data_IF_485480689453
#
_entry.id   IF_485480689453
#
_cell.length_a   1.000
_cell.length_b   1.000
_cell.length_c   1.000
_cell.angle_alpha   90.00
_cell.angle_beta   90.00
_cell.angle_gamma   90.00
#
_symmetry.space_group_name_H-M   'P 1'
#
loop_
_entity.id
_entity.type
_entity.pdbx_description
1 polymer ?
#
# COMPACT_ATOMS: atom_id res chain seq x y z
N UNK A 1 -9.73 5.95 -17.37
CA UNK A 1 -9.08 6.44 -15.64
C UNK A 1 -10.14 7.10 -14.83
N UNK A 2 -10.60 8.08 -15.60
CA UNK A 2 -11.49 8.77 -15.11
C UNK A 2 -13.20 8.48 -14.73
N UNK A 3 -13.27 7.74 -15.92
CA UNK A 3 -14.71 7.05 -15.66
C UNK A 3 -14.57 6.14 -14.63
N UNK A 4 -13.30 5.03 -14.65
CA UNK A 4 -13.55 4.20 -13.87
C UNK A 4 -13.64 4.71 -12.33
N UNK A 5 -12.69 5.53 -12.21
CA UNK A 5 -12.17 6.63 -10.34
C UNK A 5 -13.79 7.10 -10.14
N UNK A 6 -14.57 7.41 -10.82
CA UNK A 6 -15.78 8.21 -10.52
C UNK A 6 -16.55 6.59 -10.71
N UNK A 7 -16.57 5.62 -11.17
CA UNK A 7 -17.83 4.84 -10.83
C UNK A 7 -17.42 4.19 -9.37
N UNK A 8 -16.03 4.05 -8.97
CA UNK A 8 -15.91 3.21 -7.92
C UNK A 8 -15.92 4.34 -6.96
N UNK A 9 -15.70 5.55 -7.00
CA UNK A 9 -16.71 6.63 -5.96
C UNK A 9 -18.27 6.29 -5.55
N UNK A 10 -18.48 6.18 -6.10
CA UNK A 10 -20.42 6.06 -6.29
C UNK A 10 -20.26 4.79 -6.09
N UNK A 11 -19.80 4.00 -5.86
CA UNK A 11 -20.30 2.44 -5.65
C UNK A 11 -19.72 2.58 -4.30
N UNK A 12 -18.40 3.04 -3.56
CA UNK A 12 -17.98 2.64 -2.50
C UNK A 12 -19.29 4.09 -1.72
N UNK A 13 -19.32 5.14 -2.39
CA UNK A 13 -20.27 5.94 -1.33
C UNK A 13 -21.60 5.29 -1.10
N UNK A 14 -22.31 4.47 -2.69
CA UNK A 14 -23.31 3.34 -1.82
C UNK A 14 -23.62 2.66 -0.88
N UNK A 15 -22.48 2.07 -0.41
CA UNK A 15 -21.96 1.11 0.65
C UNK A 15 -22.15 1.43 2.15
N UNK A 16 -22.14 2.94 2.13
CA UNK A 16 -22.63 3.88 3.48
C UNK A 16 -21.09 4.10 4.65
N UNK A 17 -21.93 3.55 5.67
CA UNK A 17 -20.80 3.92 6.81
C UNK A 17 -19.03 2.92 6.27
N UNK A 18 -18.10 3.65 6.25
CA UNK A 18 -17.15 2.87 6.13
C UNK A 18 -15.72 2.97 7.01
N UNK A 19 -16.71 2.33 8.46
CA UNK A 19 -15.47 2.50 9.47
C UNK A 19 -14.65 1.57 9.91
N UNK A 20 -14.36 0.84 8.56
CA UNK A 20 -13.25 -0.17 8.78
C UNK A 20 -12.49 -0.29 7.28
N UNK A 21 -11.17 -1.38 7.60
CA UNK A 21 -10.56 -1.58 6.67
C UNK A 21 -11.43 -2.30 5.31
N UNK A 22 -12.01 -2.68 4.52
CA UNK A 22 -12.98 -3.18 3.70
C UNK A 22 -12.02 -3.80 2.43
N UNK A 23 -11.82 -5.06 2.21
CA UNK A 23 -11.53 -5.32 0.90
C UNK A 23 -12.62 -5.76 -0.02
N UNK A 24 -13.02 -5.00 -1.48
CA UNK A 24 -14.32 -5.50 -1.87
C UNK A 24 -13.72 -6.47 -2.67
N UNK A 25 -13.99 -7.40 -3.32
CA UNK A 25 -13.69 -8.05 -4.63
C UNK A 25 -15.31 -8.54 -5.78
N UNK A 26 -16.51 -8.35 -5.27
CA UNK A 26 -17.68 -8.75 -6.14
C UNK A 26 -18.46 -7.13 -6.30
N UNK A 27 -18.85 -6.74 -7.19
CA UNK A 27 -19.16 -5.33 -7.47
C UNK A 27 -20.96 -5.88 -8.42
N UNK A 28 -21.62 -6.09 -7.38
CA UNK A 28 -23.19 -6.42 -8.18
C UNK A 28 -23.80 -4.83 -8.88
N UNK A 29 -24.45 -5.02 -9.65
CA UNK A 29 -24.72 -4.30 -10.65
C UNK A 29 -23.65 -3.30 -11.69
N UNK A 30 -22.57 -3.45 -11.09
CA UNK A 30 -21.14 -2.76 -11.64
C UNK A 30 -20.43 -3.82 -12.91
N UNK A 31 -21.04 -3.69 -14.41
CA UNK A 31 -20.12 -4.60 -14.84
C UNK A 31 -18.85 -3.58 -15.52
N UNK A 32 -18.71 -2.68 -15.56
CA UNK A 32 -17.36 -1.85 -15.50
C UNK A 32 -16.65 -2.27 -14.51
N UNK A 33 -17.15 -2.14 -13.42
CA UNK A 33 -16.26 -2.37 -11.86
C UNK A 33 -15.43 -4.22 -12.06
N UNK A 34 -16.75 -4.95 -12.53
CA UNK A 34 -16.37 -6.52 -12.82
C UNK A 34 -15.24 -6.92 -13.85
N UNK A 35 -15.32 -6.20 -14.86
CA UNK A 35 -14.40 -6.29 -16.35
C UNK A 35 -13.06 -5.50 -15.78
N UNK A 36 -13.31 -4.64 -15.19
CA UNK A 36 -11.70 -4.00 -15.11
C UNK A 36 -10.92 -3.52 -13.62
N UNK A 37 -12.01 -3.95 -12.65
CA UNK A 37 -11.14 -4.15 -11.45
C UNK A 37 -10.84 -5.22 -10.83
N UNK A 38 -9.74 -5.82 -10.26
CA UNK A 38 -9.94 -6.75 -9.21
C UNK A 38 -10.04 -6.61 -8.30
N UNK A 39 -9.12 -5.84 -7.51
CA UNK A 39 -10.21 -5.93 -5.84
C UNK A 39 -10.20 -3.70 -5.56
N UNK A 40 -11.10 -3.74 -4.91
CA UNK A 40 -11.06 -2.55 -4.09
C UNK A 40 -10.84 -2.46 -2.54
N UNK A 41 -9.06 -1.79 -2.65
CA UNK A 41 -9.16 -1.85 -0.92
C UNK A 41 -9.49 -0.08 -0.41
N UNK A 42 -10.42 -0.29 0.55
CA UNK A 42 -10.97 0.73 1.11
C UNK A 42 -10.38 0.84 2.87
N UNK A 43 -9.67 2.19 2.51
CA UNK A 43 -9.01 1.83 4.65
C UNK A 43 -8.87 3.20 4.69
N UNK A 44 -9.12 3.32 6.38
CA UNK A 44 -8.70 4.80 7.00
C UNK A 44 -7.26 4.29 7.77
N UNK A 45 -6.36 5.53 7.52
CA UNK A 45 -5.19 5.55 7.64
C UNK A 45 -5.41 6.97 8.75
N UNK A 46 -6.23 7.29 9.51
CA UNK A 46 -6.75 8.47 10.55
C UNK A 46 -6.98 7.56 11.65
N UNK A 47 -6.42 7.10 12.57
CA UNK A 47 -7.01 6.27 13.90
C UNK A 47 -7.98 7.42 14.79
N UNK A 48 -8.14 9.01 13.97
CA UNK A 48 -9.30 9.92 14.66
C UNK A 48 -10.36 8.96 14.07
N UNK A 49 -10.90 8.74 14.87
CA UNK A 49 -12.40 8.78 14.76
C UNK A 49 -12.89 10.00 14.74
N UNK A 50 -13.37 10.34 13.02
CA UNK A 50 -13.53 11.34 12.51
C UNK A 50 -15.33 11.23 12.24
N UNK A 51 -15.78 11.70 13.72
CA UNK A 51 -16.99 12.23 13.60
C UNK A 51 -17.63 13.02 12.77
N UNK A 52 -18.46 12.17 11.96
CA UNK A 52 -19.29 12.48 11.40
C UNK A 52 -19.51 13.38 10.71
N UNK A 53 -18.66 14.56 9.56
CA UNK A 53 -18.71 15.66 8.93
C UNK A 53 -17.63 15.05 8.00
N UNK A 54 -18.84 14.94 6.90
CA UNK A 54 -18.74 15.15 5.37
C UNK A 54 -17.64 14.08 4.51
N UNK A 55 -17.98 13.18 4.29
CA UNK A 55 -16.86 12.58 2.98
C UNK A 55 -16.41 12.97 2.11
N UNK A 56 -16.29 14.34 2.20
CA UNK A 56 -16.18 15.35 0.92
C UNK A 56 -14.93 14.96 0.19
N UNK A 57 -13.84 14.00 0.40
CA UNK A 57 -12.41 14.12 -0.11
C UNK A 57 -11.97 12.37 0.04
N UNK A 58 -12.64 12.34 -1.05
CA UNK A 58 -12.27 10.35 -1.06
C UNK A 58 -10.68 10.97 -2.19
N UNK A 59 -9.90 9.92 -1.79
CA UNK A 59 -8.59 9.87 -2.75
C UNK A 59 -8.49 8.41 -3.12
N UNK A 60 -9.37 8.78 -4.22
CA UNK A 60 -8.82 7.25 -5.22
C UNK A 60 -7.12 6.85 -6.01
N UNK A 61 -7.05 5.91 -5.89
CA UNK A 61 -5.52 5.90 -6.45
C UNK A 61 -6.06 4.39 -6.74
N UNK A 62 -5.75 4.45 -8.27
CA UNK A 62 -6.13 3.71 -9.50
C UNK A 62 -4.87 2.67 -9.72
N UNK A 63 -4.34 1.25 -9.29
CA UNK A 63 -2.89 1.04 -10.10
C UNK A 63 -3.44 -0.42 -10.50
N UNK A 64 -2.23 -0.91 -11.61
CA UNK A 64 -2.36 -2.43 -12.28
C UNK A 64 -1.21 -2.95 -11.50
N UNK A 65 -1.03 -4.45 -11.16
CA UNK A 65 -0.09 -5.01 -10.71
C UNK A 65 0.84 -5.69 -12.17
N UNK A 66 2.11 -5.24 -11.77
CA UNK A 66 3.07 -6.28 -12.89
C UNK A 66 2.90 -6.93 -12.53
N UNK A 67 2.92 -8.42 -13.62
CA UNK A 67 3.29 -9.84 -13.00
C UNK A 67 4.15 -10.21 -14.10
N UNK A 68 5.95 -9.75 -13.80
CA UNK A 68 7.12 -9.88 -14.39
C UNK A 68 8.25 -10.77 -13.22
N UNK A 69 8.63 -11.01 -14.05
CA UNK A 69 10.02 -12.13 -12.98
C UNK A 69 11.42 -10.88 -12.46
N UNK A 70 11.19 -10.97 -11.36
CA UNK A 70 12.29 -10.08 -10.77
C UNK A 70 13.37 -9.77 -11.15
N UNK A 71 14.08 -9.04 -11.49
CA UNK A 71 15.58 -8.73 -11.90
C UNK A 71 16.52 -9.37 -10.63
N UNK A 72 17.38 -10.43 -11.26
CA UNK A 72 18.47 -10.89 -10.24
C UNK A 72 19.62 -9.77 -10.45
N UNK A 73 20.19 -9.43 -9.51
CA UNK A 73 21.74 -8.41 -10.09
C UNK A 73 22.51 -9.97 -10.11
N UNK A 74 23.08 -10.77 -11.12
CA UNK A 74 23.85 -11.79 -10.63
C UNK A 74 25.29 -11.03 -11.47
N UNK A 75 26.15 -11.49 -10.67
CA UNK A 75 27.85 -11.25 -10.97
C UNK A 75 28.59 -13.28 -11.47
N UNK A 76 29.02 -13.01 -12.47
CA UNK A 76 30.24 -14.19 -12.26
C UNK A 76 31.46 -14.22 -11.68
N UNK A 77 31.78 -14.70 -10.71
CA UNK A 77 33.10 -14.83 -10.05
C UNK A 77 33.58 -16.45 -9.94
N UNK A 78 34.49 -16.44 -10.55
CA UNK A 78 34.89 -17.66 -10.66
C UNK A 78 34.48 -18.67 -11.32
N UNK A 79 33.72 -18.63 -12.10
CA UNK A 79 32.87 -19.56 -13.16
C UNK A 79 31.46 -19.64 -12.12
N UNK A 80 31.32 -19.31 -10.69
CA UNK A 80 30.28 -19.23 -10.47
C UNK A 80 29.02 -18.37 -10.47
N UNK A 81 27.68 -18.49 -10.52
CA UNK A 81 26.86 -17.36 -10.58
C UNK A 81 26.16 -16.85 -8.88
N UNK A 82 26.67 -15.65 -8.54
CA UNK A 82 26.44 -14.67 -7.37
C UNK A 82 25.16 -14.38 -7.30
N UNK A 83 24.00 -14.58 -6.91
CA UNK A 83 23.32 -13.24 -7.11
C UNK A 83 23.38 -12.18 -5.51
N UNK A 84 23.14 -10.88 -5.88
CA UNK A 84 23.61 -9.77 -5.11
C UNK A 84 22.56 -8.97 -4.53
N UNK A 85 21.69 -9.63 -5.18
CA UNK A 85 19.91 -8.77 -4.49
C UNK A 85 19.37 -8.91 -6.20
N UNK A 86 18.10 -8.57 -5.51
CA UNK A 86 16.95 -8.62 -6.56
C UNK A 86 16.17 -7.12 -6.70
N UNK A 87 15.75 -6.72 -7.66
CA UNK A 87 14.90 -5.44 -7.67
C UNK A 87 13.65 -6.01 -8.59
N UNK A 88 12.48 -5.64 -8.08
CA UNK A 88 11.23 -5.71 -8.22
C UNK A 88 10.94 -4.47 -8.74
N UNK A 89 9.59 -4.59 -9.72
CA UNK A 89 8.89 -3.37 -10.42
C UNK A 89 7.46 -3.12 -9.94
N UNK A 90 7.51 -2.32 -9.36
CA UNK A 90 6.42 -1.68 -8.23
C UNK A 90 5.29 -1.41 -9.09
N UNK A 91 3.84 -1.14 -9.07
CA UNK A 91 3.23 -2.01 -8.14
C UNK A 91 3.64 -3.59 -8.52
N UNK A 92 3.96 -4.27 -7.51
CA UNK A 92 4.13 -5.96 -8.05
C UNK A 92 3.29 -6.92 -7.72
N UNK A 93 2.54 -7.73 -8.38
CA UNK A 93 1.25 -8.99 -7.79
C UNK A 93 1.99 -10.07 -6.86
N UNK A 94 3.39 -10.13 -6.67
CA UNK A 94 3.59 -10.70 -5.60
C UNK A 94 3.67 -10.13 -4.30
N UNK A 95 3.52 -8.96 -4.28
CA UNK A 95 3.33 -7.73 -2.64
C UNK A 95 1.79 -7.89 -2.54
N UNK A 96 1.35 -7.93 -3.28
CA UNK A 96 -0.17 -7.83 -3.27
C UNK A 96 -0.93 -8.27 -2.01
N UNK A 97 -1.92 -8.05 -1.29
CA UNK A 97 -2.49 -8.61 -0.38
C UNK A 97 -1.19 -8.98 1.05
N UNK A 98 -0.13 -8.57 0.68
CA UNK A 98 1.24 -8.77 1.97
C UNK A 98 0.64 -7.55 2.83
N UNK A 99 0.31 -6.30 3.03
CA UNK A 99 -0.18 -5.05 3.61
C UNK A 99 -0.93 -5.46 4.94
N UNK A 100 -1.96 -6.25 3.98
CA UNK A 100 -3.46 -6.55 4.89
C UNK A 100 -3.30 -7.56 5.80
N UNK A 101 -2.06 -8.70 5.32
CA UNK A 101 -1.88 -10.17 6.31
C UNK A 101 -1.66 -9.88 7.12
N UNK A 102 -0.40 -8.72 7.38
CA UNK A 102 0.58 -8.34 9.01
C UNK A 102 -0.34 -8.06 9.89
N UNK A 103 -0.99 -8.77 10.41
CA UNK A 103 -1.49 -8.04 12.31
C UNK A 103 -0.30 -7.99 12.90
N UNK A 104 -0.28 -6.61 13.58
CA UNK A 104 0.43 -6.08 14.80
C UNK A 104 -0.45 -5.73 15.94
N UNK A 105 -0.24 -6.00 17.34
CA UNK A 105 -0.55 -5.64 18.11
C UNK A 105 -0.55 -3.86 18.72
N UNK A 106 0.16 -3.42 17.83
CA UNK A 106 0.57 -2.23 18.08
C UNK A 106 -0.01 -1.44 17.05
N UNK A 107 -0.32 -0.30 16.69
CA UNK A 107 -1.04 0.75 15.32
C UNK A 107 0.68 0.60 14.65
N UNK A 108 1.31 0.05 14.42
CA UNK A 108 2.49 -0.08 13.67
C UNK A 108 2.44 -0.09 12.11
N UNK A 109 1.34 -0.12 11.55
CA UNK A 109 0.66 0.35 10.12
C UNK A 109 0.46 1.19 9.99
N UNK A 110 -0.05 1.88 10.57
CA UNK A 110 -0.54 3.39 10.93
C UNK A 110 0.66 4.23 11.02
N UNK A 111 1.56 4.04 11.77
CA UNK A 111 2.79 5.00 12.39
C UNK A 111 3.24 5.12 10.94
N UNK A 112 4.00 3.56 10.79
CA UNK A 112 4.51 3.62 9.42
C UNK A 112 4.09 4.10 8.61
N UNK A 113 2.88 4.00 8.09
CA UNK A 113 2.39 5.20 6.80
C UNK A 113 2.74 6.60 7.18
N UNK A 114 2.08 7.50 8.54
CA UNK A 114 2.55 8.38 8.96
C UNK A 114 3.58 8.92 8.47
N UNK A 115 4.75 8.38 9.08
CA UNK A 115 5.98 8.35 8.58
C UNK A 115 6.56 8.77 7.37
N UNK A 116 6.04 7.79 6.13
CA UNK A 116 6.38 7.69 5.07
C UNK A 116 5.77 8.68 4.28
N UNK A 117 4.47 8.97 4.54
CA UNK A 117 4.06 10.46 3.65
C UNK A 117 4.49 11.10 4.31
N UNK A 118 4.75 11.43 5.36
CA UNK A 118 5.33 12.65 6.16
C UNK A 118 6.78 13.16 5.22
N UNK A 119 7.77 11.92 5.32
CA UNK A 119 8.87 11.93 4.29
C UNK A 119 8.59 12.60 3.00
N UNK A 120 7.90 11.76 2.26
CA UNK A 120 7.16 11.93 1.31
C UNK A 120 7.29 13.29 0.55
N UNK A 121 6.28 14.29 1.63
CA UNK A 121 5.86 15.51 1.67
C UNK A 121 6.68 16.46 2.24
N UNK A 122 7.52 16.26 3.21
CA UNK A 122 8.59 17.03 3.06
C UNK A 122 10.07 16.64 1.95
N UNK A 123 10.19 15.75 1.62
CA UNK A 123 10.87 15.85 -0.20
C UNK A 123 10.47 16.92 -1.03
N UNK A 124 8.66 16.44 -1.17
CA UNK A 124 8.16 17.49 -2.55
C UNK A 124 8.23 18.74 -1.85
N UNK A 125 8.37 18.87 -0.36
CA UNK A 125 8.37 20.60 -0.01
C UNK A 125 10.16 20.93 0.27
N UNK A 126 10.99 20.16 -0.60
CA UNK A 126 12.28 21.00 -0.66
C UNK A 126 12.88 21.44 0.49
N UNK A 127 12.10 21.01 1.85
CA UNK A 127 12.74 21.62 3.43
C UNK A 127 14.59 20.89 3.48
N UNK A 128 14.94 22.28 3.56
CA UNK A 128 16.42 22.42 4.46
C UNK A 128 16.54 21.53 5.18
N UNK A 129 17.00 20.24 5.12
CA UNK A 129 17.35 19.05 5.49
C UNK A 129 18.29 19.42 7.04
N UNK A 130 19.00 20.39 7.06
CA UNK A 130 19.95 20.94 7.61
C UNK A 130 18.88 21.18 8.47
N UNK A 131 17.81 22.18 8.95
CA UNK A 131 17.11 22.45 9.99
C UNK A 131 15.93 21.80 10.56
N UNK A 132 15.08 20.94 9.61
CA UNK A 132 14.98 19.74 10.03
C UNK A 132 15.21 18.69 9.65
N UNK A 133 15.69 17.66 10.21
CA UNK A 133 16.27 16.33 10.23
C UNK A 133 15.22 15.10 10.22
N UNK A 134 15.11 14.98 8.66
CA UNK A 134 14.73 13.82 8.25
C UNK A 134 15.52 12.43 7.44
N UNK A 135 15.83 11.95 8.30
CA UNK A 135 16.25 10.54 7.99
C UNK A 135 15.34 9.68 7.01
N UNK A 136 15.69 9.12 6.21
CA UNK A 136 15.29 8.22 5.53
C UNK A 136 15.06 6.64 5.68
N UNK A 137 15.34 6.29 7.05
CA UNK A 137 15.85 4.87 7.42
C UNK A 137 14.88 4.33 8.28
N UNK A 138 14.22 3.45 8.29
CA UNK A 138 13.03 2.88 9.09
C UNK A 138 13.95 1.64 9.74
N UNK A 139 14.02 1.18 10.95
CA UNK A 139 14.28 -0.15 11.84
C UNK A 139 13.25 -0.46 12.16
N UNK A 140 13.11 -2.14 11.60
CA UNK A 140 11.50 -2.57 12.36
C UNK A 140 12.75 -4.00 13.16
N UNK A 141 12.82 -4.40 14.38
CA UNK A 141 13.19 -4.76 14.98
C UNK A 141 12.33 -6.18 16.01
N UNK A 142 12.17 -7.52 16.08
CA UNK A 142 11.47 -7.84 16.72
C UNK A 142 11.90 -9.46 16.64
N UNK A 143 11.61 -10.93 17.50
CA UNK A 143 11.96 -11.88 17.62
C UNK A 143 12.06 -12.51 16.62
N UNK A 144 12.80 -13.50 16.23
CA UNK A 144 13.26 -14.04 14.52
C UNK A 144 11.82 -15.35 14.71
N UNK A 145 11.10 -15.05 13.49
CA UNK A 145 9.48 -15.81 13.25
C UNK A 145 8.25 -14.50 13.64
N UNK A 146 8.77 -13.47 13.83
CA UNK A 146 7.55 -12.87 13.49
C UNK A 146 7.03 -12.68 12.34
N UNK A 147 7.66 -12.53 11.12
CA UNK A 147 7.21 -12.44 9.82
C UNK A 147 6.62 -13.78 9.18
N UNK A 148 7.34 -14.60 9.35
CA UNK A 148 7.67 -16.36 9.31
C UNK A 148 6.33 -16.92 9.45
N UNK A 149 5.84 -16.17 10.27
CA UNK A 149 4.55 -17.22 11.12
C UNK A 149 3.01 -16.72 10.08
N UNK A 150 3.28 -16.17 9.39
CA UNK A 150 2.20 -15.62 8.39
C UNK A 150 2.16 -15.71 7.11
N UNK A 151 3.36 -16.95 6.54
CA UNK A 151 3.62 -17.28 5.42
C UNK A 151 3.16 -18.68 4.75
N UNK A 152 2.35 -19.14 5.54
CA UNK A 152 1.67 -20.03 5.40
C UNK A 152 0.51 -20.83 4.72
#
# INVERSE_FOLDING_TARGET
>A
LDQLAQQVYQFVRKQGELNRSLILNTYVEESLLNEYVNKIYVGDFEENKIKTKEINSMHIILYKTIDDNPFNHEVSIEGEKQNLGCRWSLPHYQFESLWETLEFDLPLKSQLMQYVFTVIRFDKANIDRTVIHCNQTILLYGPPGLFLLYSD
#
